data_IF_787409354244
#
_entry.id   IF_787409354244
#
_cell.length_a   1.000
_cell.length_b   1.000
_cell.length_c   1.000
_cell.angle_alpha   90.00
_cell.angle_beta   90.00
_cell.angle_gamma   90.00
#
_symmetry.space_group_name_H-M   'P 1'
#
loop_
_entity.id
_entity.type
_entity.pdbx_description
1 polymer ?
#
# COMPACT_ATOMS: atom_id res chain seq x y z
N UNK A 1 6.26 -2.47 -20.68
CA UNK A 1 6.01 -2.47 -22.10
C UNK A 1 6.06 -1.12 -23.01
N UNK A 2 5.22 0.22 -21.72
CA UNK A 2 4.67 1.29 -22.48
C UNK A 2 6.03 2.08 -22.35
N UNK A 3 6.60 2.43 -21.42
CA UNK A 3 8.07 3.30 -20.81
C UNK A 3 7.10 4.38 -19.57
N UNK A 4 5.92 4.24 -19.20
CA UNK A 4 5.46 4.64 -17.98
C UNK A 4 5.94 3.33 -16.60
N UNK A 5 5.69 4.14 -15.58
CA UNK A 5 6.51 3.45 -13.86
C UNK A 5 5.14 2.47 -14.24
N UNK A 6 5.69 1.25 -13.44
CA UNK A 6 4.53 0.39 -13.15
C UNK A 6 4.18 1.31 -11.76
N UNK A 7 2.86 0.27 -11.36
CA UNK A 7 2.01 1.02 -10.14
C UNK A 7 2.80 0.50 -9.33
N UNK A 8 3.07 -0.82 -9.32
CA UNK A 8 4.12 -1.22 -8.13
C UNK A 8 5.24 -0.54 -7.62
N UNK A 9 5.87 -0.25 -8.78
CA UNK A 9 7.17 0.30 -8.56
C UNK A 9 6.98 1.95 -7.93
N UNK A 10 5.46 2.59 -8.57
CA UNK A 10 5.02 4.07 -7.78
C UNK A 10 4.77 3.32 -6.22
N UNK A 11 4.42 2.37 -5.54
CA UNK A 11 4.03 1.98 -4.46
C UNK A 11 5.27 1.79 -3.51
N UNK A 12 6.44 1.46 -4.37
CA UNK A 12 7.54 0.81 -3.64
C UNK A 12 8.00 2.31 -3.46
N UNK A 13 8.34 3.27 -4.37
CA UNK A 13 9.14 4.57 -3.66
C UNK A 13 8.59 5.49 -3.17
N UNK A 14 6.93 5.51 -2.95
CA UNK A 14 6.18 6.03 -1.94
C UNK A 14 6.56 5.38 -0.68
N UNK A 15 6.66 3.77 -0.18
CA UNK A 15 6.83 3.43 0.71
C UNK A 15 8.41 3.98 1.07
N UNK A 16 9.23 3.64 0.28
CA UNK A 16 10.80 4.23 0.49
C UNK A 16 11.03 5.06 0.91
N UNK A 17 10.31 6.15 0.14
CA UNK A 17 9.73 7.62 1.03
C UNK A 17 9.47 8.07 1.92
N UNK A 18 8.56 7.10 2.38
CA UNK A 18 8.21 6.93 4.26
C UNK A 18 9.01 6.44 4.94
N UNK A 19 10.04 5.29 4.79
CA UNK A 19 10.88 5.00 5.33
C UNK A 19 12.25 5.87 5.68
N UNK A 20 12.44 6.42 4.20
CA UNK A 20 13.63 7.30 4.42
C UNK A 20 13.41 8.31 5.92
N UNK A 21 12.03 9.18 5.27
CA UNK A 21 11.51 9.85 6.51
C UNK A 21 11.58 9.50 7.86
N UNK A 22 10.91 8.14 8.12
CA UNK A 22 10.88 7.47 9.89
C UNK A 22 12.21 7.25 10.11
N UNK A 23 13.13 7.10 9.41
CA UNK A 23 14.65 6.74 10.13
C UNK A 23 15.30 8.27 10.05
N UNK A 24 14.89 9.63 9.52
CA UNK A 24 15.60 10.57 9.48
C UNK A 24 14.91 11.14 11.71
N UNK A 25 13.61 10.69 11.43
CA UNK A 25 12.52 10.95 12.39
C UNK A 25 12.88 10.12 13.29
N UNK A 26 14.09 9.12 13.71
CA UNK A 26 14.19 8.21 14.77
C UNK A 26 13.39 7.19 15.15
N UNK A 27 12.20 6.78 13.92
CA UNK A 27 10.76 5.87 14.26
C UNK A 27 11.53 4.93 12.87
N UNK A 28 12.12 4.80 12.65
CA UNK A 28 12.64 3.53 11.41
C UNK A 28 12.19 1.79 12.21
N UNK A 29 12.36 1.02 11.29
CA UNK A 29 12.29 0.01 11.50
C UNK A 29 13.10 -0.41 12.48
N UNK A 30 14.61 -0.11 12.30
CA UNK A 30 15.66 -0.33 13.50
C UNK A 30 15.84 0.54 14.63
N UNK A 31 15.49 1.76 14.75
CA UNK A 31 15.19 1.92 16.03
C UNK A 31 14.14 1.40 16.74
N UNK A 32 12.56 0.77 16.23
CA UNK A 32 11.88 0.42 17.29
C UNK A 32 12.11 -1.21 17.26
N UNK A 33 12.70 -1.74 16.45
CA UNK A 33 13.21 -3.06 17.04
C UNK A 33 13.58 -3.12 18.67
N UNK A 34 14.44 -2.04 18.84
CA UNK A 34 14.90 -1.79 20.03
C UNK A 34 13.96 -1.99 21.45
N UNK A 35 12.76 -1.87 21.04
CA UNK A 35 11.44 -2.09 22.03
C UNK A 35 10.50 -3.11 21.72
N UNK A 36 11.17 -4.30 20.58
CA UNK A 36 10.31 -5.78 19.95
C UNK A 36 9.14 -4.70 19.29
N UNK A 37 9.18 -3.29 18.62
CA UNK A 37 8.34 -2.86 17.73
C UNK A 37 8.31 -2.89 16.27
N UNK A 38 7.60 -2.73 15.43
CA UNK A 38 7.76 -2.43 13.82
C UNK A 38 6.46 -1.63 13.94
N UNK A 39 6.79 -0.77 12.52
CA UNK A 39 5.18 -0.35 12.02
C UNK A 39 4.80 -1.03 11.40
N UNK A 40 3.43 -1.61 10.74
CA UNK A 40 3.17 -2.30 9.88
C UNK A 40 1.25 -1.56 9.37
N UNK A 41 1.66 -1.69 7.65
CA UNK A 41 1.46 -0.71 6.98
C UNK A 41 -0.02 -1.38 6.93
N UNK A 42 -1.41 -0.88 7.29
CA UNK A 42 -2.64 -1.32 7.31
C UNK A 42 -3.55 -0.92 5.93
N UNK A 43 -3.51 0.47 5.73
CA UNK A 43 -4.24 0.71 4.97
C UNK A 43 -3.44 1.87 3.92
N UNK A 44 -3.85 1.96 2.59
CA UNK A 44 -2.89 2.55 1.28
C UNK A 44 -3.85 2.97 0.50
N UNK A 45 -4.37 4.03 0.13
CA UNK A 45 -4.84 5.11 -1.03
C UNK A 45 -4.05 5.58 -1.60
N UNK A 46 -4.38 5.33 -2.98
CA UNK A 46 -3.45 6.26 -4.03
C UNK A 46 -4.46 6.18 -5.37
N UNK A 47 -4.25 7.92 -5.35
CA UNK A 47 -4.79 8.68 -6.53
C UNK A 47 -3.92 8.83 -7.50
N UNK A 48 -4.42 8.55 -8.86
CA UNK A 48 -3.37 8.56 -10.29
C UNK A 48 -4.11 9.83 -11.28
N UNK A 49 -3.58 10.93 -11.00
CA UNK A 49 -3.87 11.97 -12.74
C UNK A 49 -3.26 11.26 -14.14
N UNK A 50 -1.75 11.04 -13.54
CA UNK A 50 -0.70 10.61 -14.59
C UNK A 50 0.24 9.54 -13.94
N UNK A 51 0.99 9.04 -14.73
CA UNK A 51 2.20 8.19 -14.62
C UNK A 51 3.34 8.72 -14.96
N UNK A 52 4.63 8.96 -14.26
CA UNK A 52 5.64 9.46 -14.72
C UNK A 52 6.20 8.34 -15.80
N UNK A 53 7.02 8.45 -17.29
CA UNK A 53 7.90 8.35 -18.39
C UNK A 53 9.17 7.91 -17.54
N UNK A 54 10.17 6.42 -18.26
CA UNK A 54 11.37 6.48 -18.64
C UNK A 54 12.06 7.80 -18.67
N UNK A 55 13.10 7.82 -17.78
CA UNK A 55 13.89 9.13 -17.58
C UNK A 55 13.24 10.55 -17.35
N UNK A 56 11.69 10.45 -16.75
CA UNK A 56 11.44 11.36 -16.24
C UNK A 56 12.10 11.59 -14.51
N UNK A 57 12.44 12.80 -14.06
CA UNK A 57 12.87 12.71 -13.10
C UNK A 57 12.03 13.27 -11.74
N UNK A 58 11.33 12.45 -11.09
CA UNK A 58 9.85 12.66 -10.61
C UNK A 58 10.60 13.34 -8.82
N UNK A 59 9.84 14.00 -8.40
CA UNK A 59 10.20 14.50 -6.96
C UNK A 59 9.13 13.74 -6.19
N UNK A 60 9.66 12.91 -4.94
CA UNK A 60 8.47 12.58 -3.74
C UNK A 60 8.53 13.41 -2.72
N UNK A 61 6.99 13.93 -1.70
CA UNK A 61 7.29 14.59 -1.02
C UNK A 61 6.71 13.74 0.14
N UNK A 62 6.56 13.72 1.40
CA UNK A 62 5.54 13.06 2.68
C UNK A 62 5.93 13.94 3.42
N UNK A 63 4.85 13.87 4.27
CA UNK A 63 4.49 14.41 5.66
C UNK A 63 3.75 13.66 6.45
N UNK A 64 3.54 13.72 7.98
CA UNK A 64 3.01 12.92 9.09
C UNK A 64 1.48 13.94 8.94
N UNK A 65 0.09 13.08 8.70
CA UNK A 65 -1.10 13.50 9.22
C UNK A 65 -1.43 13.61 10.42
N UNK A 66 -1.00 12.69 11.05
CA UNK A 66 -1.37 12.35 12.83
C UNK A 66 -0.66 11.57 13.24
N UNK A 67 0.06 11.19 13.96
CA UNK A 67 0.88 10.20 14.97
C UNK A 67 0.43 10.29 16.05
N UNK A 68 -0.92 9.30 16.73
CA UNK A 68 -1.10 9.24 18.22
C UNK A 68 -1.15 7.67 19.16
N UNK A 69 -0.36 7.34 19.95
CA UNK A 69 -0.39 6.29 20.39
C UNK A 69 0.21 4.98 19.59
N UNK A 70 -0.40 4.18 19.04
CA UNK A 70 -0.03 3.11 18.37
C UNK A 70 -0.23 3.44 16.67
N UNK A 71 -0.60 4.41 16.08
CA UNK A 71 -0.41 4.91 15.11
C UNK A 71 -0.62 6.29 14.25
N UNK A 72 -0.55 5.54 12.91
CA UNK A 72 -0.29 7.14 12.22
C UNK A 72 -0.24 7.10 10.59
N UNK A 73 -1.12 8.18 10.47
CA UNK A 73 -1.63 8.72 9.28
C UNK A 73 -0.54 9.11 8.35
N UNK A 74 -0.04 9.19 7.56
CA UNK A 74 1.07 10.02 6.53
C UNK A 74 0.39 9.82 4.70
N UNK A 75 0.62 11.13 4.48
CA UNK A 75 0.79 11.79 3.44
C UNK A 75 2.12 11.48 2.66
N UNK A 76 1.78 11.35 1.29
CA UNK A 76 2.53 11.21 0.27
C UNK A 76 1.88 12.14 -1.06
N UNK A 77 3.03 12.46 -2.27
CA UNK A 77 2.56 12.96 -3.41
C UNK A 77 3.83 12.83 -4.12
N UNK A 78 3.70 12.51 -5.56
CA UNK A 78 4.62 12.35 -6.57
C UNK A 78 4.23 13.31 -7.58
N UNK A 79 5.44 14.19 -7.98
CA UNK A 79 5.54 15.44 -8.42
C UNK A 79 6.52 14.97 -9.85
N UNK A 80 6.27 15.49 -10.99
CA UNK A 80 6.68 15.76 -12.29
C UNK A 80 6.77 16.97 -12.44
N UNK A 81 8.04 17.78 -12.69
CA UNK A 81 8.30 18.93 -13.24
C UNK A 81 7.56 19.87 -12.57
N UNK A 82 7.28 19.63 -11.21
CA UNK A 82 6.84 20.52 -10.33
C UNK A 82 4.84 20.54 -10.45
N UNK A 83 4.58 19.66 -11.29
CA UNK A 83 3.07 19.36 -11.23
C UNK A 83 3.17 17.58 -10.40
N UNK A 84 2.13 18.20 -9.41
CA UNK A 84 1.26 16.48 -8.56
C UNK A 84 0.87 16.07 -9.49
N UNK A 85 1.26 14.72 -9.61
CA UNK A 85 0.50 13.70 -10.81
C UNK A 85 0.42 12.44 -9.82
N UNK A 86 0.71 12.25 -8.39
CA UNK A 86 0.07 11.09 -7.80
C UNK A 86 -0.32 11.62 -6.60
N UNK A 87 -1.34 11.13 -5.65
CA UNK A 87 -1.44 11.54 -4.19
C UNK A 87 -1.45 9.94 -3.55
N UNK A 88 -1.27 10.05 -1.91
CA UNK A 88 -0.95 8.74 -1.72
C UNK A 88 -1.37 9.10 -0.04
N UNK A 89 -2.49 8.57 0.80
CA UNK A 89 -2.10 8.39 1.98
C UNK A 89 -2.49 7.04 2.66
N UNK A 90 -1.62 7.17 3.94
CA UNK A 90 -1.53 5.65 3.88
C UNK A 90 -1.82 5.47 5.64
N UNK A 91 -2.27 4.63 6.10
CA UNK A 91 -2.47 4.12 7.48
C UNK A 91 -1.48 3.52 8.15
N UNK A 92 -0.78 3.38 8.83
CA UNK A 92 0.34 2.82 9.98
C UNK A 92 -0.51 2.39 10.93
N UNK A 93 0.45 1.33 11.83
CA UNK A 93 -0.02 0.86 13.29
C UNK A 93 1.20 0.16 14.01
N UNK A 94 1.77 0.50 15.16
CA UNK A 94 2.97 0.15 15.80
C UNK A 94 2.45 -1.24 16.21
N UNK A 95 2.82 -2.75 16.27
CA UNK A 95 2.80 -3.62 16.31
C UNK A 95 3.79 -4.74 16.94
N UNK A 96 4.10 -4.89 18.45
CA UNK A 96 4.84 -5.44 19.08
C UNK A 96 5.14 -7.00 18.36
N UNK A 97 6.63 -7.16 18.07
CA UNK A 97 6.82 -8.23 16.90
C UNK A 97 7.12 -9.90 18.01
N UNK A 98 7.16 -9.40 19.41
CA UNK A 98 6.84 -10.44 20.30
C UNK A 98 5.44 -11.06 20.85
N UNK A 99 5.11 -10.29 21.35
CA UNK A 99 3.59 -10.28 21.65
C UNK A 99 2.41 -10.22 20.75
N UNK A 100 2.73 -10.60 19.10
CA UNK A 100 1.93 -10.41 17.96
C UNK A 100 0.70 -9.84 18.42
N UNK A 101 0.52 -8.12 18.81
CA UNK A 101 -0.60 -7.41 19.11
C UNK A 101 -0.03 -5.70 19.24
N UNK A 102 -1.18 -4.60 18.69
CA UNK A 102 -1.15 -3.33 19.15
C UNK A 102 -0.18 -3.15 19.97
N UNK A 103 0.96 -2.31 20.46
CA UNK A 103 1.38 -1.51 21.12
C UNK A 103 1.65 0.38 20.87
N UNK A 104 1.65 0.87 22.17
CA UNK A 104 1.98 2.31 21.74
C UNK A 104 3.06 2.44 21.33
N UNK A 105 3.18 3.48 20.54
CA UNK A 105 4.84 3.65 20.31
C UNK A 105 5.64 4.23 21.49
N UNK A 106 7.02 3.40 21.42
CA UNK A 106 7.79 3.50 22.86
C UNK A 106 8.75 4.46 22.82
N UNK A 107 8.95 4.49 21.50
CA UNK A 107 9.89 5.86 20.85
C UNK A 107 9.34 7.38 21.16
N UNK A 108 9.98 8.57 21.52
CA UNK A 108 9.35 9.88 21.52
C UNK A 108 9.26 10.23 20.09
N UNK A 109 8.25 10.98 20.22
CA UNK A 109 7.93 11.44 18.41
C UNK A 109 6.99 12.73 18.51
N UNK A 110 7.68 13.46 19.90
CA UNK A 110 6.71 15.28 20.07
C UNK A 110 7.22 16.00 19.13
N UNK A 111 8.83 15.58 18.45
CA UNK A 111 9.48 16.34 18.03
C UNK A 111 8.85 16.24 16.20
N UNK A 112 8.49 15.48 15.84
CA UNK A 112 7.44 15.45 14.48
C UNK A 112 6.60 16.79 14.46
N UNK A 113 6.67 17.41 13.63
CA UNK A 113 5.56 18.71 12.57
C UNK A 113 4.49 17.90 11.94
N UNK A 114 3.38 17.69 12.74
CA UNK A 114 2.15 17.28 11.72
C UNK A 114 1.38 18.14 11.00
N UNK A 115 1.23 17.86 10.18
CA UNK A 115 -0.03 18.39 9.07
C UNK A 115 -1.46 17.71 9.22
N UNK A 116 -2.02 17.96 10.02
CA UNK A 116 -3.31 17.49 9.92
C UNK A 116 -4.28 17.21 8.84
N UNK A 117 -5.05 18.59 8.60
CA UNK A 117 -5.37 19.77 7.33
C UNK A 117 -4.95 19.21 5.71
N UNK A 118 -3.29 18.61 6.10
CA UNK A 118 -2.57 18.82 4.59
C UNK A 118 -2.92 17.63 3.74
N UNK A 119 -4.31 17.30 3.45
CA UNK A 119 -4.20 15.87 2.70
C UNK A 119 -3.49 15.76 0.90
N UNK A 120 -3.16 14.40 1.06
CA UNK A 120 -2.65 14.15 -0.64
C UNK A 120 -3.94 13.28 -1.63
N UNK A 121 -4.71 13.00 -1.24
CA UNK A 121 -6.26 12.48 -1.74
C UNK A 121 -7.25 13.36 -1.39
N UNK A 122 -8.18 13.15 -2.76
CA UNK A 122 -9.26 14.14 -2.74
C UNK A 122 -10.01 12.83 -1.37
N UNK A 123 -10.18 11.53 -1.68
CA UNK A 123 -11.06 10.78 -0.80
C UNK A 123 -10.29 10.48 0.21
N UNK A 124 -10.91 9.97 1.67
CA UNK A 124 -9.85 8.88 2.54
C UNK A 124 -9.79 7.54 2.29
N UNK A 125 -8.75 6.95 2.66
CA UNK A 125 -8.95 5.49 2.79
C UNK A 125 -10.07 4.91 3.63
N UNK A 126 -10.75 3.81 3.30
CA UNK A 126 -11.65 3.23 3.82
C UNK A 126 -11.94 2.02 4.30
N UNK A 127 -12.46 0.97 4.65
CA UNK A 127 -12.63 -0.12 4.76
C UNK A 127 -13.27 -1.14 3.58
N UNK A 128 -12.57 -1.92 2.77
CA UNK A 128 -12.62 -2.17 1.82
C UNK A 128 -13.96 -3.78 2.09
N UNK A 129 -15.22 -3.08 1.01
CA UNK A 129 -16.39 -4.33 1.11
C UNK A 129 -16.30 -5.45 0.53
N UNK A 130 -15.71 -6.85 0.85
CA UNK A 130 -15.66 -7.68 -0.13
C UNK A 130 -17.01 -8.46 -0.28
N UNK A 131 -16.91 -8.54 -1.20
CA UNK A 131 -18.29 -9.46 -1.75
C UNK A 131 -17.46 -10.17 -2.90
N UNK A 132 -18.16 -11.65 -2.63
CA UNK A 132 -17.62 -12.88 -3.48
C UNK A 132 -18.81 -12.82 -4.55
N UNK A 133 -20.04 -12.51 -4.49
CA UNK A 133 -20.82 -12.82 -5.42
C UNK A 133 -20.55 -12.28 -6.76
N UNK A 134 -20.39 -13.61 -7.83
CA UNK A 134 -19.59 -13.58 -9.16
C UNK A 134 -18.44 -13.34 -9.07
N UNK A 135 -17.62 -13.91 -8.59
CA UNK A 135 -16.22 -14.10 -8.11
C UNK A 135 -15.39 -14.70 -8.99
N UNK A 136 -14.25 -14.53 -9.81
CA UNK A 136 -13.19 -15.09 -10.37
C UNK A 136 -12.15 -15.54 -9.66
N UNK A 137 -11.65 -16.91 -9.84
CA UNK A 137 -11.20 -17.60 -8.70
C UNK A 137 -9.37 -18.23 -9.03
N UNK A 138 -8.15 -17.72 -8.54
CA UNK A 138 -7.40 -17.84 -9.09
C UNK A 138 -6.35 -18.24 -7.59
N UNK A 139 -5.13 -19.15 -8.16
CA UNK A 139 -4.23 -20.07 -6.87
C UNK A 139 -2.98 -19.32 -6.92
N UNK A 140 -2.22 -18.86 -5.82
CA UNK A 140 -0.56 -17.89 -5.83
C UNK A 140 -0.55 -19.14 -5.00
N UNK A 141 0.76 -19.28 -5.26
CA UNK A 141 1.81 -20.01 -3.91
C UNK A 141 3.24 -19.02 -3.89
N UNK A 142 3.26 -18.51 -2.48
CA UNK A 142 4.48 -17.28 -2.23
C UNK A 142 5.80 -17.85 -2.65
N UNK A 143 6.38 -17.61 -3.03
CA UNK A 143 7.71 -17.30 -3.80
C UNK A 143 8.69 -16.87 -3.14
N UNK A 144 10.15 -17.15 -3.22
CA UNK A 144 11.31 -16.57 -2.96
C UNK A 144 11.21 -15.11 -2.86
N UNK A 145 11.11 -14.86 -4.37
CA UNK A 145 10.84 -13.56 -4.79
C UNK A 145 9.86 -12.38 -4.36
N UNK A 146 8.83 -13.43 -3.36
CA UNK A 146 8.11 -12.18 -3.50
C UNK A 146 7.62 -11.71 -1.62
N UNK A 147 9.32 -12.46 -0.94
CA UNK A 147 9.87 -11.73 0.53
C UNK A 147 10.18 -10.50 0.17
N UNK A 148 10.50 -9.98 1.61
CA UNK A 148 11.25 -8.86 1.53
C UNK A 148 12.16 -9.15 3.14
N UNK A 149 12.79 -7.99 3.32
CA UNK A 149 14.17 -8.03 4.39
C UNK A 149 13.45 -8.91 5.41
N UNK A 150 12.27 -8.79 5.99
CA UNK A 150 11.63 -9.26 7.00
C UNK A 150 11.02 -10.68 6.79
N UNK A 151 11.29 -11.39 5.80
CA UNK A 151 10.85 -12.70 5.60
C UNK A 151 9.12 -12.57 5.23
N UNK A 152 8.50 -11.44 5.38
CA UNK A 152 7.18 -11.49 4.63
C UNK A 152 6.98 -11.08 3.45
N UNK A 153 5.89 -11.38 3.03
CA UNK A 153 5.44 -10.93 1.30
C UNK A 153 5.62 -9.30 1.29
N UNK A 154 5.77 -8.68 0.28
CA UNK A 154 6.26 -7.20 0.42
C UNK A 154 5.11 -6.77 -0.02
N UNK A 155 4.45 -5.99 0.44
CA UNK A 155 3.38 -5.37 0.42
C UNK A 155 2.88 -4.85 -1.30
N UNK A 156 3.93 -4.62 -2.16
CA UNK A 156 3.45 -4.77 -3.19
C UNK A 156 3.15 -5.61 -4.24
N UNK A 157 3.55 -6.60 -3.46
CA UNK A 157 3.50 -8.19 -4.31
C UNK A 157 1.77 -8.57 -4.41
N UNK A 158 1.32 -8.05 -3.02
CA UNK A 158 -0.27 -8.21 -3.26
C UNK A 158 -0.89 -7.62 -4.45
N UNK A 159 -0.52 -6.03 -4.64
CA UNK A 159 -1.07 -5.75 -6.01
C UNK A 159 -0.46 -6.26 -6.94
N UNK A 160 0.80 -6.29 -7.43
CA UNK A 160 1.56 -6.94 -8.01
C UNK A 160 0.86 -8.47 -8.98
N UNK A 161 0.13 -9.21 -7.70
CA UNK A 161 -0.81 -10.79 -8.24
C UNK A 161 -1.87 -10.26 -8.21
N UNK A 162 -2.75 -9.09 -7.96
CA UNK A 162 -3.79 -8.45 -8.54
C UNK A 162 -3.86 -8.01 -10.15
N UNK A 163 -2.74 -7.65 -10.33
CA UNK A 163 -2.40 -6.76 -11.55
C UNK A 163 -2.32 -7.62 -12.52
N UNK A 164 -1.58 -8.71 -12.27
CA UNK A 164 -1.52 -10.04 -13.03
C UNK A 164 -2.80 -10.17 -13.79
N UNK A 165 -4.15 -10.66 -13.00
CA UNK A 165 -5.38 -11.19 -13.60
C UNK A 165 -6.08 -9.98 -14.52
N UNK A 166 -5.77 -8.27 -14.17
CA UNK A 166 -6.84 -7.52 -15.14
C UNK A 166 -6.23 -7.69 -16.24
N UNK A 167 -6.80 -7.70 -17.13
CA UNK A 167 -6.83 -6.93 -18.57
C UNK A 167 -5.67 -6.08 -18.72
N UNK A 168 -4.55 -6.75 -19.82
CA UNK A 168 -3.95 -6.07 -19.77
C UNK A 168 -3.74 -4.83 -20.64
N UNK A 169 -4.88 -4.52 -21.43
CA UNK A 169 -5.37 -3.61 -22.22
C UNK A 169 -5.74 -2.20 -21.34
N UNK A 170 -5.93 -2.18 -19.98
CA UNK A 170 -6.76 -1.10 -19.17
C UNK A 170 -5.39 -0.72 -18.67
N UNK A 171 -4.26 -1.93 -18.21
CA UNK A 171 -3.22 -1.14 -17.44
C UNK A 171 -2.00 -0.52 -18.51
N UNK A 172 -2.44 -0.82 -19.40
CA UNK A 172 -1.43 -0.22 -21.03
C UNK A 172 -2.07 1.17 -21.22
N UNK A 173 -3.30 1.30 -20.85
CA UNK A 173 -3.77 2.62 -21.53
C UNK A 173 -3.64 3.40 -20.08
N UNK A 174 -3.17 2.76 -19.18
CA UNK A 174 -3.24 3.56 -17.62
C UNK A 174 -5.01 4.44 -17.37
N UNK A 175 -5.56 3.40 -17.34
CA UNK A 175 -7.21 3.42 -17.08
C UNK A 175 -7.33 3.23 -15.45
N UNK A 176 -6.35 2.82 -14.87
CA UNK A 176 -6.45 3.09 -13.22
C UNK A 176 -6.88 4.40 -13.05
N UNK A 177 -7.52 4.55 -12.18
CA UNK A 177 -7.75 6.45 -11.95
C UNK A 177 -7.20 6.63 -10.35
N UNK A 178 -6.95 5.41 -9.39
CA UNK A 178 -7.40 5.38 -8.25
C UNK A 178 -7.13 3.99 -7.81
N UNK A 179 -6.63 3.36 -6.24
CA UNK A 179 -7.42 2.27 -5.97
C UNK A 179 -6.59 2.22 -4.03
N UNK A 180 -7.31 1.68 -3.74
CA UNK A 180 -7.27 1.53 -2.36
C UNK A 180 -6.97 0.00 -1.72
N UNK A 181 -5.71 -0.18 -0.71
CA UNK A 181 -5.34 -1.95 -0.51
C UNK A 181 -5.54 -1.69 0.92
N UNK A 182 -5.90 -2.68 1.61
CA UNK A 182 -5.95 -3.06 3.29
C UNK A 182 -5.31 -4.44 2.97
N UNK A 183 -4.69 -4.03 4.65
CA UNK A 183 -3.38 -5.27 4.78
C UNK A 183 -3.98 -5.36 6.03
N UNK A 184 -4.13 -6.82 5.89
CA UNK A 184 -5.10 -7.80 7.19
C UNK A 184 -3.81 -8.64 8.27
N UNK A 185 -3.11 -9.71 7.54
CA UNK A 185 -2.06 -10.91 7.46
C UNK A 185 -1.24 -10.88 6.55
N UNK A 186 -0.18 -11.17 7.22
CA UNK A 186 0.81 -10.99 6.63
C UNK A 186 1.10 -12.48 6.10
N UNK A 187 1.97 -12.64 4.76
CA UNK A 187 1.82 -14.36 4.49
C UNK A 187 3.62 -14.58 4.62
N UNK A 188 3.95 -15.56 4.68
CA UNK A 188 5.36 -16.38 4.07
C UNK A 188 5.78 -16.94 3.33
N UNK A 189 6.76 -17.74 2.73
CA UNK A 189 6.67 -18.43 2.18
C UNK A 189 6.21 -19.56 1.52
N UNK A 190 5.85 -20.31 0.91
CA UNK A 190 5.48 -21.37 0.53
C UNK A 190 3.79 -21.34 0.94
N UNK A 191 3.32 -20.34 1.45
CA UNK A 191 2.21 -20.10 1.61
C UNK A 191 1.53 -20.38 0.85
N UNK A 192 0.28 -21.17 0.19
CA UNK A 192 -0.87 -21.32 -0.94
C UNK A 192 -2.03 -20.16 -0.45
N UNK A 193 -2.44 -19.28 -1.17
CA UNK A 193 -3.60 -18.27 -1.17
C UNK A 193 -4.42 -18.49 -2.05
N UNK A 194 -5.44 -17.89 -2.12
CA UNK A 194 -6.29 -17.79 -3.26
C UNK A 194 -6.86 -16.18 -3.44
N UNK A 195 -6.71 -15.92 -4.87
CA UNK A 195 -7.48 -14.80 -5.47
C UNK A 195 -8.70 -14.70 -5.79
N UNK A 196 -9.30 -13.53 -5.26
CA UNK A 196 -10.78 -13.58 -5.38
C UNK A 196 -10.65 -12.36 -6.12
N UNK A 197 -11.37 -12.22 -7.49
CA UNK A 197 -11.76 -11.04 -8.19
C UNK A 197 -13.11 -11.13 -8.44
N UNK A 198 -13.67 -9.99 -8.36
CA UNK A 198 -15.35 -9.06 -8.83
C UNK A 198 -15.24 -7.48 -9.48
N UNK A 199 -16.30 -7.90 -9.96
CA UNK A 199 -15.80 -6.23 -11.18
C UNK A 199 -17.60 -5.90 -11.00
N UNK A 200 -17.77 -4.81 -10.63
CA UNK A 200 -19.18 -4.02 -10.91
C UNK A 200 -19.54 -4.26 -12.11
N UNK A 201 -21.13 -4.21 -12.63
CA UNK A 201 -21.76 -4.41 -13.54
C UNK A 201 -21.47 -2.81 -14.37
N UNK A 202 -20.99 -2.09 -13.82
CA UNK A 202 -20.67 -0.94 -15.03
C UNK A 202 -19.61 -0.88 -15.45
N UNK A 203 -18.26 -2.13 -15.23
CA UNK A 203 -17.50 -1.95 -14.88
C UNK A 203 -16.19 -0.30 -14.94
N UNK A 204 -16.75 0.10 -13.82
CA UNK A 204 -15.64 1.34 -13.29
C UNK A 204 -14.97 1.02 -11.72
N UNK A 205 -15.46 -0.47 -11.03
CA UNK A 205 -14.59 -0.62 -10.09
C UNK A 205 -14.15 -2.13 -10.45
N UNK A 206 -13.09 -2.81 -9.84
CA UNK A 206 -12.89 -4.02 -9.60
C UNK A 206 -12.24 -4.13 -7.94
N UNK A 207 -12.93 -5.40 -7.47
CA UNK A 207 -12.49 -5.42 -6.12
C UNK A 207 -11.62 -6.56 -6.42
N UNK A 208 -10.68 -6.58 -5.16
CA UNK A 208 -9.79 -8.26 -5.31
C UNK A 208 -9.69 -8.90 -3.70
N UNK A 209 -9.70 -9.97 -3.61
CA UNK A 209 -9.36 -10.14 -2.01
C UNK A 209 -8.39 -11.44 -2.12
N UNK A 210 -7.72 -11.43 -1.45
CA UNK A 210 -6.71 -12.60 -0.89
C UNK A 210 -6.83 -13.31 0.25
N UNK A 211 -7.08 -14.77 -0.27
CA UNK A 211 -7.48 -15.13 0.98
C UNK A 211 -6.58 -16.36 1.37
N UNK A 212 -6.30 -17.02 2.68
CA UNK A 212 -5.19 -17.93 3.56
C UNK A 212 -6.04 -18.66 4.01
N UNK A 213 -6.85 -20.00 3.82
CA UNK A 213 -7.24 -21.02 4.78
C UNK A 213 -8.26 -20.23 5.14
N UNK A 214 -9.22 -19.84 4.37
CA UNK A 214 -11.00 -18.81 4.54
C UNK A 214 -10.26 -17.56 5.30
N UNK A 215 -9.10 -17.34 5.26
CA UNK A 215 -9.26 -16.21 6.41
C UNK A 215 -8.31 -14.73 5.66
N UNK A 216 -9.34 -13.95 5.12
CA UNK A 216 -9.18 -12.46 3.93
C UNK A 216 -7.48 -12.40 4.73
N UNK A 217 -6.54 -12.04 3.85
CA UNK A 217 -4.81 -11.36 4.23
C UNK A 217 -5.06 -10.25 3.48
N UNK A 218 -5.63 -9.65 2.46
CA UNK A 218 -5.29 -8.61 1.83
C UNK A 218 -6.69 -8.48 1.04
N UNK A 219 -6.76 -6.95 0.60
CA UNK A 219 -8.05 -6.42 -0.41
C UNK A 219 -7.73 -5.37 -1.02
N UNK A 220 -8.13 -5.12 -2.32
CA UNK A 220 -7.37 -4.37 -3.45
C UNK A 220 -8.62 -3.54 -3.87
N UNK A 221 -9.25 -2.76 -4.26
CA UNK A 221 -9.88 -2.09 -4.63
C UNK A 221 -9.54 -0.96 -5.94
N UNK A 222 -9.64 -0.95 -6.84
CA UNK A 222 -9.29 -0.40 -8.01
C UNK A 222 -10.37 0.26 -8.71
N UNK A 223 -10.41 1.80 -9.07
CA UNK A 223 -11.33 2.37 -9.85
C UNK A 223 -10.60 2.54 -11.05
N UNK A 224 -11.48 2.72 -12.02
CA UNK A 224 -11.23 3.07 -13.24
C UNK A 224 -11.26 4.16 -13.76
N UNK A 225 -10.95 4.81 -15.01
CA UNK A 225 -10.99 6.47 -15.74
C UNK A 225 -12.36 6.20 -16.24
#
# INVERSE_FOLDING_TARGET
>A
PTGFLKYTDLCNILQLTAAAHSEVGGISFYDMQEFHQAWVLSRMRVEISALPKWQDVVTVKTWINSLENSRSVRALEMHVNGKKIVGCETYWAVFNTQLRRPEALALPFEHFELFPEKRATTEGFSKININHEKEAVFEKTVYLSDLDIVNHVNNVKYLEWCLDHVDPKRILKQEVKSFEMNFMKELSLQDNVVIHESEDDDHTTATFSITKEEKTCFALELHWK
#
